data_IF_183550896604
#
_entry.id   IF_183550896604
#
_cell.length_a   1.000
_cell.length_b   1.000
_cell.length_c   1.000
_cell.angle_alpha   90.00
_cell.angle_beta   90.00
_cell.angle_gamma   90.00
#
_symmetry.space_group_name_H-M   'P 1'
#
loop_
_entity.id
_entity.type
_entity.pdbx_description
1 polymer ?
#
# COMPACT_ATOMS: atom_id res chain seq x y z
N UNK A 1 14.71 14.42 -0.47
CA UNK A 1 16.35 13.85 -2.27
C UNK A 1 15.29 13.05 -2.68
N UNK A 2 15.10 13.27 -3.84
CA UNK A 2 14.52 12.38 -4.88
C UNK A 2 14.90 11.03 -5.10
N UNK A 3 14.52 9.78 -5.25
CA UNK A 3 15.14 8.70 -5.62
C UNK A 3 15.43 8.67 -7.02
N UNK A 4 16.07 8.37 -8.13
CA UNK A 4 15.80 8.07 -9.65
C UNK A 4 16.81 6.91 -9.67
N UNK A 5 15.31 5.77 -9.90
CA UNK A 5 15.64 4.66 -10.42
C UNK A 5 16.61 4.16 -12.08
N UNK A 6 15.97 5.62 -12.31
CA UNK A 6 17.11 5.69 -14.05
C UNK A 6 16.18 4.97 -14.89
N UNK A 7 14.94 4.12 -14.76
CA UNK A 7 14.52 2.91 -15.39
C UNK A 7 12.86 2.81 -14.58
N UNK A 8 12.14 2.98 -15.53
CA UNK A 8 10.40 2.55 -15.66
C UNK A 8 10.09 1.17 -15.35
N UNK A 9 9.14 0.40 -15.15
CA UNK A 9 8.47 -0.46 -15.08
C UNK A 9 9.40 -1.52 -14.29
N UNK A 10 9.24 -2.90 -15.38
CA UNK A 10 10.09 -4.21 -15.24
C UNK A 10 11.50 -3.80 -14.59
N UNK A 11 12.30 -3.17 -16.00
CA UNK A 11 13.41 -2.60 -15.67
C UNK A 11 13.76 -2.27 -14.07
N UNK A 12 12.84 -1.23 -13.85
CA UNK A 12 13.07 -0.16 -12.87
C UNK A 12 12.54 -0.84 -11.93
N UNK A 13 11.62 -2.43 -11.38
CA UNK A 13 11.43 -2.97 -10.74
C UNK A 13 12.57 -3.79 -9.87
N UNK A 14 13.80 -4.40 -10.78
CA UNK A 14 14.82 -4.95 -10.85
C UNK A 14 15.74 -4.43 -10.01
N UNK A 15 16.13 -3.03 -10.76
CA UNK A 15 16.92 -1.96 -10.34
C UNK A 15 16.46 -1.88 -8.68
N UNK A 16 15.17 -1.16 -8.31
CA UNK A 16 14.56 -0.99 -6.92
C UNK A 16 15.02 -2.17 -6.11
N UNK A 17 14.85 -3.36 -6.17
CA UNK A 17 14.55 -4.77 -5.60
C UNK A 17 16.34 -4.92 -4.86
N UNK A 18 17.45 -4.38 -5.78
CA UNK A 18 18.60 -4.87 -5.76
C UNK A 18 19.67 -3.24 -4.57
N UNK A 19 18.30 -2.87 -5.00
CA UNK A 19 19.08 -1.05 -4.31
C UNK A 19 18.02 -0.73 -3.38
N UNK A 20 16.90 -1.61 -2.59
CA UNK A 20 15.98 -0.45 -1.89
C UNK A 20 16.85 -0.64 -0.12
N UNK A 21 17.53 -1.65 0.03
CA UNK A 21 18.06 -2.00 1.62
C UNK A 21 19.02 -0.63 1.77
N UNK A 22 19.56 -0.29 0.46
CA UNK A 22 20.66 0.89 0.38
C UNK A 22 20.23 2.30 0.67
N UNK A 23 18.72 2.02 -0.22
CA UNK A 23 17.99 3.62 -0.71
C UNK A 23 16.93 3.80 0.63
N UNK A 24 16.61 2.90 1.33
CA UNK A 24 15.79 3.12 2.80
C UNK A 24 16.84 3.68 3.90
N UNK A 25 18.31 3.11 3.56
CA UNK A 25 19.40 3.42 4.85
C UNK A 25 19.44 5.08 4.53
N UNK A 26 19.44 5.28 3.25
CA UNK A 26 19.49 7.00 2.84
C UNK A 26 18.62 7.78 3.23
N UNK A 27 17.67 7.16 2.71
CA UNK A 27 16.09 7.96 2.97
C UNK A 27 16.33 8.33 5.06
N UNK A 28 16.37 7.21 5.79
CA UNK A 28 16.54 7.35 7.29
C UNK A 28 17.62 8.12 7.43
N UNK A 29 18.48 8.48 6.61
CA UNK A 29 19.32 9.67 7.32
C UNK A 29 19.18 11.01 6.72
N UNK A 30 18.26 10.82 6.09
CA UNK A 30 17.57 12.70 5.12
C UNK A 30 17.08 13.17 6.23
N UNK A 31 17.48 14.52 6.26
CA UNK A 31 17.06 15.60 7.76
C UNK A 31 15.62 15.67 8.17
N UNK A 32 15.02 15.98 6.62
CA UNK A 32 13.71 16.31 7.24
C UNK A 32 12.58 14.81 7.50
N UNK A 33 13.14 13.88 7.21
CA UNK A 33 13.02 12.13 7.66
C UNK A 33 13.16 12.13 9.01
N UNK A 34 14.02 12.48 9.15
CA UNK A 34 14.88 12.66 10.98
C UNK A 34 13.89 13.49 11.56
N UNK A 35 14.06 14.44 11.41
CA UNK A 35 13.14 15.72 12.40
C UNK A 35 11.52 15.26 12.42
N UNK A 36 11.07 14.61 11.58
CA UNK A 36 10.40 14.26 11.43
C UNK A 36 9.49 13.03 12.06
N UNK A 37 10.82 12.11 12.43
CA UNK A 37 10.73 10.71 13.16
C UNK A 37 10.95 11.25 15.02
N UNK A 38 11.69 11.66 14.84
CA UNK A 38 12.33 12.20 16.10
C UNK A 38 11.20 13.22 17.10
N UNK A 39 10.52 14.02 16.07
CA UNK A 39 9.55 14.76 16.41
C UNK A 39 8.04 13.69 16.86
N UNK A 40 7.77 12.85 15.80
CA UNK A 40 7.11 12.15 16.66
C UNK A 40 7.16 11.16 17.96
N UNK A 41 8.36 11.15 17.81
CA UNK A 41 9.12 9.55 19.12
C UNK A 41 8.66 10.60 20.37
N UNK A 42 9.42 12.18 20.01
CA UNK A 42 8.78 13.21 21.45
C UNK A 42 7.91 13.36 21.98
N UNK A 43 7.15 13.95 21.03
CA UNK A 43 5.88 14.44 20.96
C UNK A 43 4.61 13.43 21.05
N UNK A 44 4.90 11.97 20.83
CA UNK A 44 3.26 11.21 20.42
C UNK A 44 3.13 11.03 21.72
N UNK A 45 3.67 10.90 22.89
CA UNK A 45 3.25 10.25 24.15
C UNK A 45 2.25 11.66 25.06
N UNK A 46 2.24 13.00 24.56
CA UNK A 46 1.57 14.32 25.12
C UNK A 46 0.61 14.04 24.09
N UNK A 47 -0.01 13.44 22.84
CA UNK A 47 -1.38 13.40 22.08
C UNK A 47 -1.92 11.62 22.93
N UNK A 48 -2.67 12.27 24.18
CA UNK A 48 -3.08 10.90 24.75
C UNK A 48 -4.65 10.99 24.31
N UNK A 49 -5.14 11.64 23.20
CA UNK A 49 -6.55 12.10 22.51
C UNK A 49 -6.91 12.13 21.24
N UNK A 50 -7.06 11.62 20.33
CA UNK A 50 -7.82 11.66 19.48
C UNK A 50 -7.46 13.48 18.50
N UNK A 51 -8.40 14.19 19.33
CA UNK A 51 -8.25 15.79 18.91
C UNK A 51 -6.64 16.49 19.21
N UNK A 52 -6.31 15.44 19.73
CA UNK A 52 -4.91 16.41 20.26
C UNK A 52 -3.74 15.94 18.97
N UNK A 53 -3.65 14.38 18.72
CA UNK A 53 -2.87 13.81 17.58
C UNK A 53 -3.51 14.63 16.30
N UNK A 54 -4.38 15.02 15.83
CA UNK A 54 -5.24 15.71 14.67
C UNK A 54 -5.06 17.52 15.06
N UNK A 55 -4.76 18.07 15.98
CA UNK A 55 -4.69 19.14 15.72
C UNK A 55 -3.25 19.30 15.94
N UNK A 56 -2.39 18.55 16.08
CA UNK A 56 -0.66 18.32 15.80
C UNK A 56 -0.54 18.43 14.34
N UNK A 57 -0.56 19.16 13.15
CA UNK A 57 -0.36 18.90 11.74
C UNK A 57 1.27 17.73 11.80
N UNK A 58 2.09 17.80 12.06
CA UNK A 58 3.17 17.27 12.49
C UNK A 58 2.95 15.60 12.50
N UNK A 59 2.44 15.40 13.43
CA UNK A 59 2.13 14.35 14.01
C UNK A 59 1.41 13.56 13.40
N UNK A 60 0.18 13.86 12.89
CA UNK A 60 -1.11 13.77 12.04
C UNK A 60 -0.38 13.13 10.91
N UNK A 61 0.26 14.25 10.32
CA UNK A 61 0.93 13.79 8.92
C UNK A 61 2.12 12.86 9.09
N UNK A 62 3.19 12.04 10.20
CA UNK A 62 3.67 11.23 10.11
C UNK A 62 3.02 9.97 10.55
N UNK A 63 2.04 10.19 11.08
CA UNK A 63 1.01 8.86 11.31
C UNK A 63 0.24 8.53 10.44
N UNK A 64 -0.34 9.56 9.63
CA UNK A 64 -0.91 9.09 8.62
C UNK A 64 -0.12 8.67 7.03
N UNK A 65 1.35 9.11 7.04
CA UNK A 65 1.82 9.09 6.40
C UNK A 65 2.38 7.47 6.59
N UNK A 66 2.47 6.94 7.76
CA UNK A 66 2.65 5.40 8.39
C UNK A 66 1.72 4.89 7.76
N UNK A 67 1.03 4.53 8.10
CA UNK A 67 -0.53 3.56 7.74
C UNK A 67 -1.01 3.94 6.14
N UNK A 68 -0.09 4.66 5.33
CA UNK A 68 -0.37 4.90 3.53
C UNK A 68 -1.94 5.45 3.38
N UNK A 69 -1.80 6.57 4.65
CA UNK A 69 -3.34 7.51 4.38
C UNK A 69 -3.32 8.70 4.36
N UNK A 70 -2.31 9.21 3.64
CA UNK A 70 -1.30 10.51 4.09
C UNK A 70 -2.93 11.34 2.70
N UNK A 71 -2.83 10.43 1.95
CA UNK A 71 -4.20 11.50 1.12
C UNK A 71 -5.18 11.96 1.78
N UNK A 72 -5.54 11.11 2.92
CA UNK A 72 -6.96 11.71 4.29
C UNK A 72 -5.99 12.74 5.09
N UNK A 73 -5.12 13.60 5.03
CA UNK A 73 -4.12 14.55 6.02
C UNK A 73 -5.45 15.96 5.91
N UNK A 74 -6.45 16.20 5.01
CA UNK A 74 -7.09 16.98 4.81
C UNK A 74 -8.38 16.97 5.63
N UNK A 75 -9.26 15.44 5.76
CA UNK A 75 -10.26 15.32 6.75
C UNK A 75 -10.07 15.38 8.06
N UNK A 76 -9.54 15.98 8.56
CA UNK A 76 -9.20 15.36 10.04
C UNK A 76 -10.36 15.11 10.91
N UNK A 77 -11.26 15.80 10.50
CA UNK A 77 -12.59 15.65 11.19
C UNK A 77 -12.84 13.89 11.45
N UNK A 78 -12.94 13.54 10.21
CA UNK A 78 -13.08 11.81 9.91
C UNK A 78 -11.93 11.44 10.36
N UNK A 79 -10.58 11.33 10.12
CA UNK A 79 -9.87 10.71 10.97
C UNK A 79 -9.67 10.92 12.47
N UNK A 80 -10.45 11.62 12.95
CA UNK A 80 -10.74 11.84 14.70
C UNK A 80 -11.70 10.91 14.64
N UNK A 81 -12.86 11.25 13.95
CA UNK A 81 -13.59 9.74 14.38
C UNK A 81 -13.27 8.44 14.17
N UNK A 82 -12.73 8.17 13.44
CA UNK A 82 -11.87 7.14 13.28
C UNK A 82 -11.01 6.10 14.47
N UNK A 83 -10.02 7.53 14.65
CA UNK A 83 -9.47 7.15 15.85
C UNK A 83 -9.99 6.95 17.35
N UNK A 84 -11.50 7.75 17.20
CA UNK A 84 -12.50 7.51 18.69
C UNK A 84 -13.15 6.58 18.38
N UNK A 85 -13.31 5.84 17.33
CA UNK A 85 -13.92 4.70 16.78
C UNK A 85 -13.93 3.58 18.51
N UNK A 86 -14.38 2.76 18.73
CA UNK A 86 -14.08 1.40 19.62
C UNK A 86 -13.95 0.34 18.44
N UNK A 87 -12.71 -0.35 18.78
CA UNK A 87 -12.22 -1.62 17.46
C UNK A 87 -12.41 -2.42 18.02
N UNK A 88 -13.35 -2.84 19.09
CA UNK A 88 -13.69 -4.33 19.54
C UNK A 88 -15.11 -4.14 19.54
N UNK A 89 -16.01 -3.13 19.09
CA UNK A 89 -17.38 -2.95 18.66
C UNK A 89 -17.76 -3.69 16.95
N UNK A 90 -18.11 -4.64 16.51
CA UNK A 90 -18.23 -4.98 15.20
C UNK A 90 -19.23 -3.70 14.54
N UNK A 91 -20.05 -2.96 15.24
CA UNK A 91 -21.12 -2.12 14.82
C UNK A 91 -20.32 -0.30 14.71
N UNK A 92 -18.89 -0.38 15.00
CA UNK A 92 -18.00 0.46 15.02
C UNK A 92 -17.77 0.97 13.67
N UNK A 93 -17.81 2.90 13.66
CA UNK A 93 -17.56 2.88 12.24
C UNK A 93 -16.17 2.51 11.83
N UNK A 94 -15.64 2.35 12.33
CA UNK A 94 -13.96 1.68 11.72
C UNK A 94 -13.92 0.52 11.48
N UNK A 95 -14.93 0.26 12.01
CA UNK A 95 -15.09 -1.93 11.58
C UNK A 95 -15.50 -1.94 10.41
N UNK A 96 -16.72 -0.81 10.14
CA UNK A 96 -17.32 -1.09 8.58
C UNK A 96 -17.14 -0.28 7.69
N UNK A 97 -15.57 0.55 7.81
CA UNK A 97 -14.69 0.87 6.76
C UNK A 97 -14.29 -0.11 5.84
N UNK A 98 -14.45 0.08 4.61
CA UNK A 98 -13.92 -1.11 3.79
C UNK A 98 -12.06 -1.36 3.16
N UNK A 99 -11.50 -0.27 3.75
CA UNK A 99 -9.84 0.31 3.94
C UNK A 99 -9.90 -0.31 5.01
N UNK A 100 -9.30 -1.07 5.33
CA UNK A 100 -8.79 -1.73 7.26
C UNK A 100 -7.58 -0.93 6.95
N UNK A 101 -6.68 -0.04 6.27
CA UNK A 101 -5.77 0.79 7.19
C UNK A 101 -6.70 1.68 8.37
N UNK A 102 -7.78 2.16 8.14
CA UNK A 102 -8.40 2.92 9.16
C UNK A 102 -8.38 2.43 10.12
N UNK A 103 -8.45 0.79 10.79
CA UNK A 103 -8.93 -0.18 11.27
C UNK A 103 -7.18 -0.58 12.28
N UNK A 104 -6.43 -0.26 11.27
CA UNK A 104 -4.99 -0.91 12.00
C UNK A 104 -4.50 0.49 12.57
N UNK A 105 -4.72 1.91 12.25
CA UNK A 105 -4.36 3.37 12.70
C UNK A 105 -5.27 3.21 13.63
N UNK A 106 -6.77 2.95 14.07
CA UNK A 106 -7.32 3.08 15.62
C UNK A 106 -7.01 2.45 16.00
N UNK A 107 -6.51 0.73 16.20
CA UNK A 107 -5.71 0.26 16.56
C UNK A 107 -4.45 0.06 17.46
N UNK A 108 -3.51 0.98 16.48
CA UNK A 108 -2.50 1.36 16.91
C UNK A 108 -2.52 2.25 18.12
N UNK A 109 -3.11 3.57 17.83
CA UNK A 109 -2.98 4.77 18.61
C UNK A 109 -4.08 4.38 20.27
N UNK A 110 -4.87 3.36 19.58
CA UNK A 110 -6.02 2.91 20.97
C UNK A 110 -7.00 3.90 21.29
N UNK A 111 -6.90 5.27 21.18
CA UNK A 111 -8.08 6.24 21.78
C UNK A 111 -9.25 5.72 22.01
N UNK A 112 -9.88 5.15 21.21
CA UNK A 112 -11.83 5.02 21.24
C UNK A 112 -11.85 3.72 22.46
N UNK A 113 -10.99 2.58 22.79
CA UNK A 113 -10.98 1.63 23.90
C UNK A 113 -10.20 1.40 24.37
N UNK A 114 -9.27 1.01 23.70
CA UNK A 114 -7.65 0.34 23.97
C UNK A 114 -6.71 1.05 24.97
N UNK A 115 -5.45 0.89 24.49
CA UNK A 115 -4.21 1.24 25.02
C UNK A 115 -3.43 1.54 23.37
N UNK A 116 -2.77 2.57 23.93
CA UNK A 116 -1.87 2.42 22.60
C UNK A 116 -0.62 1.50 22.60
N UNK A 117 -0.16 1.30 20.95
CA UNK A 117 0.32 -0.19 21.21
C UNK A 117 1.98 0.60 21.96
N UNK A 118 2.52 -0.54 22.30
CA UNK A 118 3.13 -0.43 23.23
C UNK A 118 5.44 0.26 23.13
N UNK A 119 5.02 0.02 21.74
CA UNK A 119 6.37 0.59 20.93
C UNK A 119 5.74 1.57 19.76
N UNK A 120 4.37 2.18 19.83
CA UNK A 120 3.71 3.19 18.69
C UNK A 120 4.83 3.98 18.17
N UNK A 121 5.68 5.06 18.62
CA UNK A 121 6.62 5.78 18.46
C UNK A 121 7.48 5.29 17.05
N UNK A 122 8.08 3.82 17.54
CA UNK A 122 9.23 3.17 16.89
C UNK A 122 8.55 2.77 15.79
N UNK A 123 6.93 1.75 15.16
CA UNK A 123 6.57 1.38 15.02
C UNK A 123 6.17 2.32 13.69
N UNK A 124 5.47 3.17 14.24
CA UNK A 124 5.09 4.29 13.00
C UNK A 124 6.40 4.92 12.98
N UNK A 125 7.59 5.29 13.10
CA UNK A 125 8.97 5.93 12.88
C UNK A 125 9.32 5.06 11.74
N UNK A 126 10.07 3.57 11.65
CA UNK A 126 10.03 2.96 10.86
C UNK A 126 9.30 2.63 10.03
N UNK A 127 7.67 2.73 9.92
CA UNK A 127 6.74 2.90 9.20
C UNK A 127 6.68 4.08 8.57
N UNK A 128 6.93 4.86 9.08
CA UNK A 128 6.91 6.13 7.97
C UNK A 128 8.66 5.88 6.81
N UNK A 129 9.30 5.89 7.48
CA UNK A 129 10.56 6.23 6.68
C UNK A 129 10.36 4.89 5.30
N UNK A 130 9.71 3.88 5.84
CA UNK A 130 9.40 2.76 4.64
C UNK A 130 8.77 3.42 3.35
N UNK A 131 7.66 4.27 3.69
CA UNK A 131 6.81 4.92 3.10
C UNK A 131 7.44 6.08 2.41
N UNK A 132 8.28 6.62 3.16
CA UNK A 132 8.94 8.13 2.33
C UNK A 132 9.93 7.39 1.53
N UNK A 133 10.16 5.88 1.63
CA UNK A 133 11.14 5.21 0.52
C UNK A 133 10.56 5.22 -0.78
N UNK A 134 9.09 4.48 -0.53
CA UNK A 134 8.35 4.57 -1.66
C UNK A 134 7.95 5.46 -2.43
N UNK A 135 7.41 6.45 -1.88
CA UNK A 135 7.02 7.88 -1.76
C UNK A 135 8.34 8.39 -2.91
N UNK A 136 9.06 7.92 -2.54
CA UNK A 136 10.32 8.80 -3.49
C UNK A 136 10.18 7.85 -4.86
N UNK A 137 10.62 6.83 -4.55
CA UNK A 137 10.35 5.80 -5.39
C UNK A 137 9.23 6.56 -6.60
N UNK A 138 7.99 6.65 -5.88
CA UNK A 138 6.77 6.93 -7.01
C UNK A 138 6.66 8.25 -7.19
N UNK A 139 7.91 9.30 -6.83
CA UNK A 139 7.68 10.70 -8.05
C UNK A 139 8.29 10.13 -8.93
N UNK A 140 9.27 9.21 -9.41
CA UNK A 140 9.90 8.79 -10.32
C UNK A 140 8.94 7.54 -11.64
N UNK A 141 8.40 6.90 -10.84
CA UNK A 141 7.22 6.05 -11.29
C UNK A 141 5.56 5.58 -10.04
N UNK A 142 5.25 5.45 -10.51
CA UNK A 142 3.49 5.20 -9.86
C UNK A 142 3.63 3.72 -9.87
N UNK A 143 3.99 3.23 -10.75
CA UNK A 143 3.61 1.79 -10.72
C UNK A 143 5.19 1.16 -9.45
N UNK A 144 6.15 1.61 -9.79
CA UNK A 144 6.94 0.93 -8.69
C UNK A 144 6.58 1.39 -7.38
N UNK A 145 5.88 2.36 -7.29
CA UNK A 145 5.55 2.61 -5.63
C UNK A 145 4.36 1.51 -5.65
N UNK A 146 3.60 1.26 -6.33
CA UNK A 146 2.14 0.68 -6.31
C UNK A 146 2.82 -0.89 -6.14
N UNK A 147 4.10 -1.49 -6.98
CA UNK A 147 4.55 -2.44 -6.43
C UNK A 147 5.07 -2.83 -5.24
N UNK A 148 5.51 -1.96 -4.51
CA UNK A 148 6.11 -2.02 -3.10
C UNK A 148 5.16 -1.94 -2.33
N UNK A 149 4.09 -0.91 -2.47
CA UNK A 149 3.07 -1.13 -1.56
C UNK A 149 2.52 -2.60 -1.56
N UNK A 150 2.30 -3.01 -2.50
CA UNK A 150 1.20 -4.53 -2.78
C UNK A 150 2.46 -5.37 -2.13
N UNK A 151 3.62 -5.34 -2.37
CA UNK A 151 4.85 -6.68 -1.45
C UNK A 151 4.80 -6.04 -0.05
N UNK A 152 4.61 -4.89 0.66
CA UNK A 152 4.50 -4.71 2.31
C UNK A 152 3.03 -5.42 2.26
N UNK A 153 1.96 -5.25 1.96
CA UNK A 153 0.88 -5.53 2.14
C UNK A 153 0.82 -6.63 2.45
N UNK A 154 0.79 -7.27 1.26
CA UNK A 154 0.58 -8.92 1.42
C UNK A 154 1.22 -10.15 2.17
N UNK A 155 2.62 -9.22 2.63
CA UNK A 155 3.52 -9.98 3.65
C UNK A 155 2.59 -9.44 5.35
N UNK A 156 2.35 -8.12 4.94
CA UNK A 156 1.55 -7.74 6.31
C UNK A 156 0.20 -8.92 6.78
N UNK A 157 -0.38 -9.29 5.47
CA UNK A 157 -1.70 -9.95 5.58
C UNK A 157 -1.21 -11.35 5.73
N UNK A 158 0.10 -11.66 5.40
CA UNK A 158 -0.01 -13.09 5.44
C UNK A 158 0.74 -13.46 7.00
N UNK A 159 0.44 -12.64 7.82
CA UNK A 159 0.95 -12.61 8.99
C UNK A 159 -0.29 -12.74 10.00
N UNK A 160 -1.08 -12.10 9.91
CA UNK A 160 -2.49 -12.37 10.18
C UNK A 160 -3.15 -13.63 10.37
N UNK A 161 -3.59 -13.86 11.79
CA UNK A 161 -4.61 -14.40 11.98
C UNK A 161 -6.22 -14.10 11.00
N UNK A 162 -6.18 -15.23 10.28
CA UNK A 162 -7.64 -14.84 9.23
C UNK A 162 -8.08 -15.42 8.44
N UNK A 163 -9.31 -15.47 8.21
CA UNK A 163 -9.40 -16.63 6.69
C UNK A 163 -9.23 -15.99 5.74
N UNK A 164 -8.41 -16.50 4.95
CA UNK A 164 -8.13 -15.93 3.30
C UNK A 164 -9.61 -15.16 2.48
N UNK A 165 -10.49 -15.76 2.72
CA UNK A 165 -11.62 -14.64 2.25
C UNK A 165 -11.91 -13.18 2.73
N UNK A 166 -11.46 -13.12 4.07
CA UNK A 166 -11.39 -11.91 5.11
C UNK A 166 -10.08 -10.98 4.31
N UNK A 167 -8.88 -11.79 4.32
CA UNK A 167 -8.17 -10.85 3.69
C UNK A 167 -7.82 -10.85 1.92
N UNK A 168 -9.04 -11.25 1.40
CA UNK A 168 -9.68 -10.61 -0.17
C UNK A 168 -10.35 -9.44 0.12
N UNK A 169 -11.04 -9.84 1.03
CA UNK A 169 -11.73 -8.64 1.24
C UNK A 169 -11.06 -7.02 1.53
N UNK A 170 -10.29 -7.71 2.17
CA UNK A 170 -9.20 -6.23 2.21
C UNK A 170 -8.17 -5.82 1.32
N UNK A 171 -7.50 -6.88 0.16
CA UNK A 171 -7.22 -6.41 -0.99
C UNK A 171 -8.38 -5.33 -1.56
N UNK A 172 -9.43 -6.05 -1.85
CA UNK A 172 -10.75 -5.33 -2.53
C UNK A 172 -10.60 -4.02 -1.97
N UNK A 173 -10.36 -3.55 -0.78
CA UNK A 173 -10.66 -2.69 -0.04
C UNK A 173 -9.60 -1.20 -0.16
N UNK A 174 -8.59 -1.75 -0.21
CA UNK A 174 -7.07 -1.34 0.51
C UNK A 174 -7.25 -0.67 -1.53
N UNK A 175 -7.66 0.72 -1.37
CA UNK A 175 -7.36 0.52 -3.33
C UNK A 175 -5.46 0.79 -3.74
N UNK A 176 -5.00 1.22 -3.22
CA UNK A 176 -3.63 1.26 -3.92
C UNK A 176 -3.16 -0.44 -4.09
N UNK A 177 -3.93 -1.34 -2.81
CA UNK A 177 -3.55 -2.89 -3.58
C UNK A 177 -4.59 -3.70 -4.32
N UNK A 178 -5.95 -3.27 -4.33
CA UNK A 178 -6.73 -3.40 -5.51
C UNK A 178 -6.36 -2.89 -6.61
N UNK A 179 -5.36 -2.13 -7.00
CA UNK A 179 -4.92 -1.30 -8.35
C UNK A 179 -3.96 -2.14 -8.76
N UNK A 180 -3.23 -2.80 -8.16
CA UNK A 180 -2.05 -3.86 -8.43
C UNK A 180 -2.64 -5.14 -8.85
N UNK A 181 -3.81 -5.38 -7.91
CA UNK A 181 -4.51 -7.03 -8.69
C UNK A 181 -5.59 -6.57 -9.81
N UNK A 182 -5.94 -5.81 -9.70
CA UNK A 182 -6.89 -5.47 -10.98
C UNK A 182 -5.97 -4.99 -12.33
N UNK A 183 -4.75 -4.34 -12.15
CA UNK A 183 -3.83 -4.26 -13.25
C UNK A 183 -3.23 -5.57 -13.68
N UNK A 184 -2.85 -6.68 -12.91
CA UNK A 184 -2.21 -7.60 -12.88
C UNK A 184 -3.42 -8.79 -13.70
N UNK A 185 -4.16 -8.82 -13.08
CA UNK A 185 -5.78 -9.59 -14.02
C UNK A 185 -6.37 -9.06 -15.06
N UNK A 186 -5.50 -7.61 -15.12
CA UNK A 186 -6.34 -7.25 -16.89
C UNK A 186 -8.25 -6.88 -16.19
N UNK A 187 -8.30 -6.44 -15.11
CA UNK A 187 -10.12 -6.30 -14.73
C UNK A 187 -9.71 -4.77 -15.31
N UNK A 188 -11.00 -4.15 -16.03
CA UNK A 188 -11.69 -2.57 -16.20
C UNK A 188 -12.18 -2.26 -15.14
N UNK A 189 -12.17 -0.84 -14.78
CA UNK A 189 -12.82 -0.32 -13.83
C UNK A 189 -14.08 -0.56 -13.63
N UNK A 190 -15.07 -1.56 -14.25
CA UNK A 190 -16.38 -1.91 -14.51
C UNK A 190 -16.44 -3.38 -13.51
N UNK A 191 -15.36 -3.79 -13.08
CA UNK A 191 -15.16 -4.63 -11.87
C UNK A 191 -15.66 -4.32 -10.41
N UNK A 192 -15.07 -3.20 -10.63
CA UNK A 192 -15.19 -2.41 -9.33
C UNK A 192 -16.99 -2.30 -9.27
N UNK A 193 -17.80 -2.27 -9.77
CA UNK A 193 -18.90 -1.70 -9.50
C UNK A 193 -19.83 -3.07 -9.36
N UNK A 194 -19.64 -4.23 -9.38
CA UNK A 194 -19.91 -5.81 -9.09
C UNK A 194 -20.67 -5.75 -7.84
N UNK A 195 -21.04 -6.74 -7.47
CA UNK A 195 -21.48 -7.05 -5.49
C UNK A 195 -19.91 -7.70 -5.40
N UNK A 196 -19.79 -7.58 -4.14
CA UNK A 196 -18.93 -7.38 -3.37
C UNK A 196 -18.24 -9.54 -3.27
N UNK A 197 -19.29 -9.98 -3.54
CA UNK A 197 -19.02 -11.22 -3.12
C UNK A 197 -18.55 -11.90 -4.75
N UNK A 198 -19.16 -11.35 -6.10
CA UNK A 198 -18.93 -11.19 -7.11
C UNK A 198 -17.09 -10.97 -7.74
N UNK A 199 -16.91 -9.76 -7.15
CA UNK A 199 -15.42 -8.93 -6.61
C UNK A 199 -15.33 -10.39 -6.30
N UNK A 200 -14.60 -11.00 -5.09
CA UNK A 200 -14.09 -11.43 -4.40
C UNK A 200 -13.80 -13.09 -5.04
N UNK A 201 -15.10 -13.63 -5.84
CA UNK A 201 -14.78 -14.48 -6.81
C UNK A 201 -13.89 -14.35 -8.04
N UNK A 202 -14.22 -13.56 -8.78
CA UNK A 202 -13.46 -12.99 -9.89
C UNK A 202 -12.08 -13.15 -9.34
N UNK A 203 -11.94 -11.89 -8.70
CA UNK A 203 -10.43 -12.12 -7.53
C UNK A 203 -9.51 -13.33 -7.55
N UNK A 204 -10.67 -14.32 -7.19
CA UNK A 204 -10.07 -15.22 -6.46
C UNK A 204 -9.65 -16.27 -7.62
N UNK A 205 -10.63 -16.70 -8.38
CA UNK A 205 -10.11 -16.88 -9.51
C UNK A 205 -9.04 -16.56 -10.45
N UNK A 206 -8.95 -15.59 -10.85
CA UNK A 206 -7.96 -14.53 -11.78
C UNK A 206 -6.55 -14.78 -10.59
N UNK A 207 -6.87 -15.18 -9.22
CA UNK A 207 -5.36 -15.17 -8.90
C UNK A 207 -5.11 -16.66 -8.94
N UNK A 208 -5.85 -17.64 -8.71
CA UNK A 208 -5.84 -19.28 -9.01
C UNK A 208 -4.90 -19.30 -11.12
N UNK A 209 -5.66 -18.77 -11.67
CA UNK A 209 -5.32 -18.81 -12.85
C UNK A 209 -3.93 -18.26 -13.24
N UNK A 210 -3.11 -16.98 -12.64
CA UNK A 210 -2.27 -16.21 -13.09
C UNK A 210 -1.37 -16.85 -11.89
N UNK A 211 -1.36 -16.71 -10.82
CA UNK A 211 -0.91 -17.34 -9.71
C UNK A 211 -0.66 -18.16 -9.49
N UNK A 212 -1.54 -19.05 -9.45
CA UNK A 212 -1.27 -20.90 -8.97
C UNK A 212 -2.13 -21.11 -7.75
N UNK A 213 -2.57 -19.97 -7.08
CA UNK A 213 -3.27 -19.73 -5.84
C UNK A 213 -4.22 -18.89 -5.37
N UNK A 214 -4.88 -19.11 -4.17
CA UNK A 214 -5.69 -17.61 -4.15
C UNK A 214 -5.62 -17.58 -2.19
N UNK A 215 -4.83 -18.55 -1.67
CA UNK A 215 -4.22 -18.38 -0.24
C UNK A 215 -3.30 -17.61 0.13
N UNK A 216 -3.37 -16.97 1.02
CA UNK A 216 -2.56 -15.67 1.71
C UNK A 216 -1.55 -16.22 1.98
N UNK A 217 -1.08 -17.82 2.49
CA UNK A 217 0.09 -18.16 2.79
C UNK A 217 1.17 -18.63 1.57
N UNK A 218 0.60 -18.92 0.44
CA UNK A 218 1.18 -19.03 -0.80
C UNK A 218 1.29 -17.75 -1.45
N UNK A 219 1.06 -16.76 -1.30
CA UNK A 219 0.42 -16.13 -2.09
C UNK A 219 1.53 -14.61 -1.54
N UNK A 220 1.87 -14.83 -0.49
CA UNK A 220 2.55 -14.09 0.46
C UNK A 220 4.48 -14.14 -0.14
N UNK A 221 4.26 -15.51 -0.20
CA UNK A 221 6.12 -16.04 -1.14
C UNK A 221 6.28 -15.31 -1.98
N UNK A 222 7.90 -15.30 -2.20
CA UNK A 222 8.48 -14.00 -2.42
C UNK A 222 8.33 -14.29 -4.07
N UNK A 223 8.25 -15.72 -4.99
CA UNK A 223 8.02 -15.57 -6.01
C UNK A 223 6.68 -15.57 -6.49
N UNK A 224 5.62 -15.84 -5.48
CA UNK A 224 3.94 -15.52 -5.75
C UNK A 224 4.61 -13.72 -6.21
N UNK A 225 4.78 -12.68 -5.01
CA UNK A 225 4.16 -11.55 -4.71
C UNK A 225 4.93 -10.96 -6.04
N UNK A 226 6.35 -11.46 -6.75
CA UNK A 226 7.12 -10.95 -7.86
C UNK A 226 6.47 -11.31 -9.19
N UNK A 227 5.94 -12.47 -9.07
CA UNK A 227 5.03 -13.06 -10.13
C UNK A 227 3.87 -12.02 -10.32
N UNK A 228 3.17 -11.81 -9.35
CA UNK A 228 1.75 -10.45 -9.43
C UNK A 228 2.53 -9.17 -9.86
N UNK A 229 3.22 -8.54 -9.22
CA UNK A 229 3.88 -7.53 -9.65
C UNK A 229 4.87 -7.29 -11.13
N UNK A 230 5.50 -8.48 -11.28
CA UNK A 230 5.77 -8.29 -12.33
C UNK A 230 4.89 -8.30 -13.42
N UNK A 231 3.40 -9.03 -13.28
CA UNK A 231 2.33 -9.23 -14.84
C UNK A 231 1.58 -7.67 -14.45
N UNK A 232 1.59 -6.78 -13.05
CA UNK A 232 1.09 -5.89 -13.05
C UNK A 232 1.87 -4.61 -13.71
N UNK A 233 3.32 -4.77 -13.55
CA UNK A 233 4.22 -3.50 -14.74
C UNK A 233 4.21 -4.22 -16.13
N UNK A 234 3.74 -5.10 -16.76
CA UNK A 234 4.16 -5.35 -17.72
C UNK A 234 2.81 -5.08 -18.57
N UNK A 235 1.74 -5.21 -17.81
CA UNK A 235 0.48 -4.61 -18.81
C UNK A 235 0.58 -3.01 -18.13
N UNK A 236 0.60 -2.53 -17.21
CA UNK A 236 0.51 -1.41 -17.07
C UNK A 236 1.18 -0.37 -18.03
N UNK A 237 2.49 -0.88 -18.72
CA UNK A 237 3.28 -0.41 -19.71
C UNK A 237 2.22 -0.60 -21.37
N UNK A 238 1.56 -1.68 -21.19
CA UNK A 238 0.78 -1.73 -22.77
C UNK A 238 -0.19 -0.80 -23.01
N UNK A 239 -0.86 -0.88 -21.85
CA UNK A 239 -1.75 0.35 -21.41
C UNK A 239 -1.31 2.13 -21.86
N UNK A 240 0.15 2.25 -21.52
CA UNK A 240 0.42 4.03 -21.41
C UNK A 240 0.86 3.67 -22.17
N UNK A 241 1.01 2.60 -23.61
CA UNK A 241 1.91 3.05 -24.88
C UNK A 241 0.90 2.07 -25.81
N UNK A 242 -0.25 2.53 -26.02
CA UNK A 242 -1.54 1.56 -27.01
C UNK A 242 -0.90 1.97 -28.16
N UNK A 243 -0.26 2.30 -29.12
CA UNK A 243 0.07 3.40 -30.47
C UNK A 243 1.21 3.10 -30.84
N UNK A 244 2.52 2.31 -30.18
CA UNK A 244 3.87 2.09 -30.82
C UNK A 244 3.93 0.65 -31.16
N UNK A 245 2.79 -0.37 -30.05
CA UNK A 245 2.79 -1.52 -30.48
C UNK A 245 2.13 -2.39 -31.66
N UNK A 246 1.77 -1.41 -32.28
CA UNK A 246 0.61 -1.47 -33.75
C UNK A 246 1.42 -1.73 -35.18
N UNK A 247 2.46 -0.79 -34.82
CA UNK A 247 2.97 -0.37 -35.67
C UNK A 247 4.77 -0.91 -35.44
N UNK A 248 4.86 -1.74 -34.58
CA UNK A 248 6.28 -1.70 -34.55
C UNK A 248 6.15 -3.63 -34.70
N UNK A 249 5.18 -4.00 -34.38
CA UNK A 249 4.99 -5.26 -34.73
C UNK A 249 4.71 -5.78 -36.09
N UNK A 250 3.86 -4.91 -36.71
CA UNK A 250 3.77 -4.63 -38.02
C UNK A 250 5.17 -4.63 -39.13
N UNK A 251 5.86 -3.76 -38.20
CA UNK A 251 7.00 -3.36 -38.97
C UNK A 251 8.45 -4.42 -38.88
N UNK A 252 8.23 -5.06 -37.31
CA UNK A 252 9.06 -6.35 -37.31
C UNK A 252 8.69 -7.50 -38.59
N UNK A 253 7.57 -7.90 -38.74
CA UNK A 253 7.08 -8.41 -39.66
C UNK A 253 7.36 -8.01 -40.77
N UNK A 254 7.90 -7.31 -41.85
CA UNK A 254 7.69 -6.59 -42.69
C UNK A 254 9.25 -6.38 -42.73
N UNK A 255 10.45 -6.06 -42.14
CA UNK A 255 11.37 -6.05 -42.08
C UNK A 255 12.20 -7.05 -42.45
N UNK A 256 11.61 -7.99 -41.74
CA UNK A 256 12.10 -9.95 -41.84
C UNK A 256 11.76 -10.55 -42.78
N UNK A 257 11.52 -9.70 -44.29
CA UNK A 257 11.57 -10.68 -45.88
C UNK A 257 12.96 -10.67 -46.08
#
# INVERSE_FOLDING_TARGET
MTISVGATGLLGWKIVQRTEARQIETVARDPVVQRSVTYFRENIARAAKAEELVKDYRLLSTALSAFGLEADLPNKAFIQKVLESDTSDKSSLVNRLADKRYLRLAEAFGYGADKPAKNLADTVGTAFVQREFERRIGESDENLRLGLNARRELQQLAGRDSSDRTLWFEVIGNAPLRKVFQGAFGFSESYGRLPIDRQLEEYTKASERLLGTSSFKDMSSPETVDKLIRTFMARSQLEANPVANRYSAALTLLTNR
#
